data_IF_589357402807
#
_entry.id   IF_589357402807
#
_cell.length_a   1.000
_cell.length_b   1.000
_cell.length_c   1.000
_cell.angle_alpha   90.00
_cell.angle_beta   90.00
_cell.angle_gamma   90.00
#
_symmetry.space_group_name_H-M   'P 1'
#
loop_
_entity.id
_entity.type
_entity.pdbx_description
1 polymer ?
#
# COMPACT_ATOMS: atom_id res chain seq x y z
N UNK A 1 0.06 -20.49 -10.93
CA UNK A 1 -0.05 -18.93 -10.79
C UNK A 1 -0.74 -18.03 -10.89
N UNK A 2 -1.42 -17.05 -10.76
CA UNK A 2 -2.12 -16.55 -11.47
C UNK A 2 -1.66 -14.79 -10.94
N UNK A 3 -1.38 -14.16 -12.04
CA UNK A 3 -0.71 -12.62 -12.18
C UNK A 3 -2.07 -11.69 -11.96
N UNK A 4 -2.14 -11.16 -10.96
CA UNK A 4 -3.13 -9.85 -11.03
C UNK A 4 -2.45 -8.57 -10.90
N UNK A 5 -3.02 -7.93 -12.26
CA UNK A 5 -2.30 -6.53 -12.47
C UNK A 5 -3.61 -5.57 -12.15
N UNK A 6 -3.06 -4.88 -12.77
CA UNK A 6 -3.72 -3.14 -12.43
C UNK A 6 -4.98 -3.50 -13.08
N UNK A 7 -5.74 -4.09 -14.20
CA UNK A 7 -6.89 -3.70 -15.05
C UNK A 7 -7.66 -5.23 -13.94
N UNK A 8 -7.48 -5.91 -13.51
CA UNK A 8 -8.14 -6.78 -12.35
C UNK A 8 -8.01 -6.48 -11.16
N UNK A 9 -7.14 -5.96 -10.70
CA UNK A 9 -7.26 -4.70 -9.68
C UNK A 9 -8.81 -4.16 -9.53
N UNK A 10 -8.79 -2.79 -10.43
CA UNK A 10 -9.21 -2.23 -10.81
C UNK A 10 -11.25 -2.69 -11.28
N UNK A 11 -11.61 -4.06 -11.58
CA UNK A 11 -12.38 -4.77 -11.87
C UNK A 11 -12.73 -5.91 -9.99
N UNK A 12 -11.85 -5.70 -9.18
CA UNK A 12 -12.30 -6.78 -8.29
C UNK A 12 -13.16 -5.46 -7.13
N UNK A 13 -14.10 -6.00 -6.57
CA UNK A 13 -14.98 -5.20 -5.59
C UNK A 13 -14.52 -4.22 -5.06
N UNK A 14 -13.30 -4.36 -4.17
CA UNK A 14 -12.61 -3.44 -3.74
C UNK A 14 -12.28 -2.12 -4.58
N UNK A 15 -11.55 -2.29 -5.41
CA UNK A 15 -11.02 -1.74 -6.46
C UNK A 15 -12.27 -0.92 -7.21
N UNK A 16 -13.59 -1.64 -7.35
CA UNK A 16 -14.30 -0.75 -8.09
C UNK A 16 -15.38 0.58 -6.87
N UNK A 17 -14.87 -0.16 -5.95
CA UNK A 17 -15.65 0.61 -4.45
C UNK A 17 -14.40 1.81 -4.27
N UNK A 18 -13.38 1.50 -4.51
CA UNK A 18 -12.14 2.54 -4.12
C UNK A 18 -11.87 3.93 -5.16
N UNK A 19 -11.89 2.94 -6.97
CA UNK A 19 -11.66 3.71 -7.22
C UNK A 19 -13.01 4.31 -7.93
N UNK A 20 -14.55 4.69 -7.11
CA UNK A 20 -15.38 5.28 -7.45
C UNK A 20 -15.81 4.59 -9.08
N UNK A 21 -15.71 3.58 -9.48
CA UNK A 21 -16.09 2.92 -11.02
C UNK A 21 -17.44 1.99 -11.09
N UNK A 22 -17.90 1.73 -9.77
CA UNK A 22 -18.73 0.39 -10.22
C UNK A 22 -20.25 0.82 -9.26
N UNK A 23 -20.42 2.05 -9.29
CA UNK A 23 -21.57 3.15 -9.60
C UNK A 23 -21.42 4.09 -10.27
N UNK A 24 -21.86 4.65 -11.43
CA UNK A 24 -21.22 5.60 -12.21
C UNK A 24 -20.32 6.59 -10.77
N UNK A 25 -19.49 7.36 -11.30
CA UNK A 25 -18.94 8.14 -10.11
C UNK A 25 -20.00 9.53 -10.78
N UNK A 26 -20.44 9.79 -9.65
CA UNK A 26 -21.88 11.30 -9.66
C UNK A 26 -20.88 12.25 -10.02
N UNK A 27 -21.38 13.25 -10.71
CA UNK A 27 -20.84 14.65 -11.16
C UNK A 27 -20.26 15.30 -9.61
N UNK A 28 -20.63 14.68 -8.55
CA UNK A 28 -20.42 15.12 -7.26
C UNK A 28 -19.56 14.72 -6.56
N UNK A 29 -19.31 13.29 -6.90
CA UNK A 29 -17.83 12.57 -6.47
C UNK A 29 -16.73 13.04 -7.26
N UNK A 30 -16.54 13.24 -8.81
CA UNK A 30 -15.84 14.58 -9.43
C UNK A 30 -15.38 15.74 -8.95
N UNK A 31 -16.33 16.39 -8.43
CA UNK A 31 -16.33 17.73 -8.17
C UNK A 31 -15.48 17.50 -6.79
N UNK A 32 -16.40 16.65 -5.53
CA UNK A 32 -15.80 16.66 -4.37
C UNK A 32 -14.25 15.95 -4.96
N UNK A 33 -13.86 15.05 -5.67
CA UNK A 33 -12.53 14.68 -5.62
C UNK A 33 -11.60 15.93 -5.76
N UNK A 34 -12.21 17.00 -7.14
CA UNK A 34 -10.73 17.98 -7.59
C UNK A 34 -11.38 19.02 -6.70
N UNK A 35 -12.15 19.69 -5.66
CA UNK A 35 -12.27 19.96 -4.64
C UNK A 35 -11.33 19.75 -3.57
N UNK A 36 -11.12 18.59 -3.16
CA UNK A 36 -10.38 18.14 -2.30
C UNK A 36 -8.93 17.97 -2.80
N UNK A 37 -8.72 17.78 -4.52
CA UNK A 37 -7.20 18.03 -4.65
C UNK A 37 -6.90 19.78 -5.11
N UNK A 38 -7.54 20.58 -5.42
CA UNK A 38 -7.48 22.30 -4.84
C UNK A 38 -7.37 22.17 -3.79
N UNK A 39 -8.06 21.59 -2.89
CA UNK A 39 -7.81 22.37 -1.24
C UNK A 39 -6.80 21.69 -0.72
N UNK A 40 -5.86 20.52 -1.16
CA UNK A 40 -4.50 19.74 -0.78
C UNK A 40 -3.61 20.86 -1.04
N UNK A 41 -3.41 21.38 -2.06
CA UNK A 41 -2.76 22.19 -3.38
C UNK A 41 -2.47 23.22 -2.50
N UNK A 42 -3.42 24.24 -1.92
CA UNK A 42 -3.46 25.38 -1.42
C UNK A 42 -2.97 25.51 -0.56
N UNK A 43 -3.26 24.20 0.70
CA UNK A 43 -2.51 23.95 1.56
C UNK A 43 -1.13 23.49 2.08
N UNK A 44 -0.64 22.82 0.86
CA UNK A 44 0.71 22.79 0.46
C UNK A 44 1.80 23.75 0.50
N UNK A 45 0.74 24.89 -0.67
CA UNK A 45 1.62 25.69 -0.47
C UNK A 45 1.33 26.59 0.29
N UNK A 46 0.65 26.90 1.69
CA UNK A 46 0.93 27.82 2.74
C UNK A 46 1.73 26.99 3.64
N UNK A 47 1.59 25.64 3.69
CA UNK A 47 2.51 25.13 4.35
C UNK A 47 4.03 25.19 4.60
N UNK A 48 4.13 25.46 2.65
CA UNK A 48 5.47 25.78 2.17
C UNK A 48 5.94 27.53 2.79
N UNK A 49 4.90 27.90 2.46
CA UNK A 49 5.37 29.36 2.58
C UNK A 49 5.51 29.55 4.12
N UNK A 50 4.35 29.33 5.21
CA UNK A 50 4.92 29.00 6.88
C UNK A 50 6.49 28.76 7.13
N UNK A 51 6.79 27.40 6.27
CA UNK A 51 7.86 27.00 6.62
C UNK A 51 9.29 28.12 6.21
N UNK A 52 8.93 28.51 4.74
CA UNK A 52 10.25 29.52 4.57
C UNK A 52 10.62 30.37 5.46
N UNK A 53 9.62 31.32 6.18
CA UNK A 53 9.40 32.50 7.37
C UNK A 53 9.95 31.91 7.89
N UNK A 54 9.48 30.72 8.88
CA UNK A 54 10.11 29.71 10.10
C UNK A 54 11.52 29.19 9.43
N UNK A 55 12.13 29.26 8.53
CA UNK A 55 13.50 28.49 8.29
C UNK A 55 13.64 27.51 8.16
N UNK A 56 12.24 26.68 8.22
CA UNK A 56 12.52 25.34 7.86
C UNK A 56 11.88 24.65 6.73
N UNK A 57 12.43 23.60 6.04
CA UNK A 57 11.51 22.54 5.53
C UNK A 57 10.43 21.63 5.76
N UNK A 58 9.28 21.54 4.97
CA UNK A 58 8.17 20.68 4.99
C UNK A 58 7.84 19.74 3.71
N UNK A 59 8.14 18.76 4.40
CA UNK A 59 7.46 17.26 3.26
C UNK A 59 6.15 16.82 3.80
N UNK A 60 5.18 17.63 2.76
CA UNK A 60 4.01 16.75 2.92
C UNK A 60 3.60 16.32 1.27
N UNK A 61 4.03 15.15 1.49
CA UNK A 61 3.66 13.56 1.13
C UNK A 61 2.31 13.61 0.49
N UNK A 62 1.55 14.51 0.03
CA UNK A 62 0.15 13.92 -0.18
C UNK A 62 0.03 13.33 -1.24
N UNK A 63 0.51 12.50 -2.60
CA UNK A 63 0.86 12.21 -3.61
C UNK A 63 0.73 9.97 -2.42
N UNK A 64 1.41 10.37 -1.61
CA UNK A 64 1.39 9.05 -0.68
C UNK A 64 0.26 8.70 0.09
N UNK A 65 -0.90 9.45 -0.35
CA UNK A 65 -2.48 8.81 0.16
C UNK A 65 -3.22 7.76 -0.91
N UNK A 66 -2.83 8.78 -2.05
CA UNK A 66 -3.38 7.90 -3.29
C UNK A 66 -2.50 6.49 -3.70
N UNK A 67 -0.84 6.62 -3.49
CA UNK A 67 -0.47 5.25 -3.75
C UNK A 67 -0.99 4.00 -3.04
N UNK A 68 -0.53 4.28 -1.79
CA UNK A 68 -1.23 3.52 -0.23
C UNK A 68 -2.73 3.05 -0.92
N UNK A 69 -3.35 3.91 -1.19
CA UNK A 69 -5.05 3.40 -1.12
C UNK A 69 -4.74 2.31 -2.49
N UNK A 70 -3.92 2.47 -3.45
CA UNK A 70 -3.45 1.69 -4.90
C UNK A 70 -3.24 0.06 -3.94
N UNK A 71 -2.20 0.76 -3.32
CA UNK A 71 -1.29 -0.30 -3.10
C UNK A 71 -2.67 -1.73 -1.77
N UNK A 72 -3.32 -0.94 -1.06
CA UNK A 72 -4.81 -1.41 -0.21
C UNK A 72 -5.30 -2.11 -1.04
N UNK A 73 -5.84 -1.64 -2.39
CA UNK A 73 -6.95 -2.28 -3.18
C UNK A 73 -5.91 -3.12 -4.23
N UNK A 74 -5.24 -3.14 -4.09
CA UNK A 74 -4.13 -4.59 -4.93
C UNK A 74 -4.05 -5.41 -3.85
N UNK A 75 -3.78 -5.34 -2.58
CA UNK A 75 -3.71 -6.45 -1.84
C UNK A 75 -5.10 -7.21 -1.51
N UNK A 76 -6.16 -6.65 -1.40
CA UNK A 76 -7.60 -6.44 -0.87
C UNK A 76 -8.22 -7.45 -2.88
N UNK A 77 -8.05 -7.19 -3.48
CA UNK A 77 -7.78 -7.79 -4.87
C UNK A 77 -7.06 -9.09 -4.85
N UNK A 78 -6.37 -9.39 -4.72
CA UNK A 78 -5.29 -10.18 -5.11
C UNK A 78 -5.66 -11.20 -3.92
N UNK A 79 -6.36 -11.18 -2.29
CA UNK A 79 -6.72 -11.84 -1.81
C UNK A 79 -8.60 -12.00 -2.44
N UNK A 80 -9.44 -11.54 -2.46
CA UNK A 80 -10.70 -11.54 -3.34
C UNK A 80 -10.33 -13.02 -4.45
N UNK A 81 -9.49 -12.71 -5.90
CA UNK A 81 -8.96 -13.42 -6.77
C UNK A 81 -8.59 -14.45 -6.55
N UNK A 82 -7.95 -14.70 -5.60
CA UNK A 82 -7.49 -16.03 -4.14
C UNK A 82 -8.70 -17.28 -3.56
N UNK A 83 -9.88 -16.04 -3.88
CA UNK A 83 -11.42 -16.59 -3.05
C UNK A 83 -10.41 -16.82 -1.02
N UNK A 84 -9.76 -16.08 -0.86
CA UNK A 84 -9.23 -15.99 0.32
C UNK A 84 -9.37 -15.51 1.46
N UNK A 85 -9.81 -15.31 2.77
CA UNK A 85 -9.78 -13.85 3.29
C UNK A 85 -8.35 -13.60 3.78
N UNK A 86 -8.20 -12.07 3.88
CA UNK A 86 -7.03 -11.48 4.07
C UNK A 86 -6.26 -11.99 4.97
N UNK A 87 -6.71 -12.11 6.19
CA UNK A 87 -5.78 -12.43 7.29
C UNK A 87 -5.58 -14.01 7.25
N UNK A 88 -5.77 -14.94 6.29
CA UNK A 88 -5.03 -16.13 5.95
C UNK A 88 -4.35 -15.72 4.39
N UNK A 89 -3.84 -15.09 3.63
CA UNK A 89 -2.92 -14.06 2.99
C UNK A 89 -1.62 -13.72 3.91
N UNK A 90 -0.61 -14.17 3.00
CA UNK A 90 0.66 -13.51 3.33
C UNK A 90 1.05 -12.80 2.60
N UNK A 91 1.49 -11.53 2.49
CA UNK A 91 2.03 -10.69 1.58
C UNK A 91 3.55 -10.67 1.95
N UNK A 92 4.24 -11.27 0.38
CA UNK A 92 5.61 -10.82 0.85
C UNK A 92 6.37 -9.51 0.06
N UNK A 93 6.87 -8.82 0.92
CA UNK A 93 6.87 -7.35 0.92
C UNK A 93 8.28 -7.01 0.56
N UNK A 94 8.58 -6.35 -0.23
CA UNK A 94 10.04 -5.50 -1.02
C UNK A 94 9.99 -4.16 -0.34
N UNK A 95 9.10 -3.36 0.00
CA UNK A 95 8.95 -1.91 0.00
C UNK A 95 8.32 -1.08 0.79
N UNK A 96 8.57 -0.23 1.25
CA UNK A 96 7.59 0.34 3.22
C UNK A 96 6.41 0.01 2.46
N UNK A 97 5.86 1.15 1.77
CA UNK A 97 4.27 1.06 1.28
C UNK A 97 3.72 0.03 1.32
N UNK A 98 4.13 -1.30 1.20
CA UNK A 98 3.30 -2.62 1.59
C UNK A 98 3.32 -3.14 2.46
N UNK A 99 4.19 -3.33 3.37
CA UNK A 99 4.21 -3.46 5.03
C UNK A 99 3.10 -2.63 5.67
N UNK A 100 3.30 -1.23 5.13
CA UNK A 100 1.97 -0.52 5.87
C UNK A 100 0.25 -0.31 5.64
N UNK A 101 0.07 -0.75 3.69
CA UNK A 101 -0.93 -1.44 3.31
C UNK A 101 -1.31 -2.68 3.95
N UNK A 102 -0.41 -3.54 4.27
CA UNK A 102 -0.59 -4.71 4.89
C UNK A 102 -1.20 -5.06 6.00
N UNK A 103 -0.39 -4.23 6.91
CA UNK A 103 -1.11 -3.60 8.35
C UNK A 103 -2.61 -2.76 8.57
N UNK A 104 -2.51 -2.21 7.84
CA UNK A 104 -3.86 -1.30 7.72
C UNK A 104 -4.79 -2.23 7.59
N UNK A 105 -4.47 -3.13 6.34
CA UNK A 105 -5.59 -4.28 6.05
C UNK A 105 -5.75 -5.84 7.05
N UNK A 106 -4.95 -5.86 8.42
CA UNK A 106 -4.39 -6.81 8.97
C UNK A 106 -4.01 -8.36 7.93
N UNK A 107 -3.18 -8.24 7.39
CA UNK A 107 -2.89 -8.93 5.98
C UNK A 107 -1.43 -9.46 6.74
N UNK A 108 -1.13 -10.50 7.42
CA UNK A 108 0.40 -11.10 8.05
C UNK A 108 1.48 -10.61 6.41
N UNK A 109 2.38 -10.44 6.61
CA UNK A 109 3.37 -9.11 6.05
C UNK A 109 4.98 -10.30 6.69
N UNK A 110 5.55 -10.48 5.45
CA UNK A 110 6.93 -11.03 5.53
C UNK A 110 7.98 -10.02 4.82
N UNK A 111 9.09 -9.43 5.07
CA UNK A 111 9.53 -8.40 4.21
C UNK A 111 11.11 -9.32 3.54
N UNK A 112 11.10 -8.94 2.54
CA UNK A 112 12.58 -9.38 1.55
C UNK A 112 13.73 -8.04 1.89
N UNK A 113 14.12 -7.73 2.51
CA UNK A 113 15.09 -6.91 2.77
C UNK A 113 15.96 -6.99 1.25
N UNK A 114 16.20 -5.21 0.31
CA UNK A 114 16.79 -5.29 -0.92
C UNK A 114 17.76 -4.34 -0.28
N UNK A 115 18.58 -3.84 -1.02
CA UNK A 115 19.72 -3.01 -1.06
C UNK A 115 19.31 -1.78 -0.43
N UNK A 116 18.39 -1.38 -1.08
CA UNK A 116 17.34 0.12 -1.05
C UNK A 116 16.70 0.10 0.38
N UNK A 117 16.08 -1.19 1.07
CA UNK A 117 15.47 -1.80 2.12
C UNK A 117 16.37 -1.55 3.59
N UNK A 118 17.49 -1.85 3.20
CA UNK A 118 18.79 -2.67 4.21
C UNK A 118 18.66 -1.51 5.36
N UNK A 119 18.13 -0.56 5.41
CA UNK A 119 18.76 0.31 7.12
C UNK A 119 16.62 0.54 7.16
N UNK A 120 15.89 -0.14 6.80
CA UNK A 120 14.74 0.20 7.24
C UNK A 120 14.40 -0.72 8.08
N UNK A 121 13.23 -0.43 8.98
CA UNK A 121 12.70 -1.08 9.77
C UNK A 121 11.71 -1.35 9.74
N UNK A 122 11.32 -2.96 10.35
CA UNK A 122 10.01 -3.24 9.97
C UNK A 122 9.19 -3.55 11.09
N UNK A 123 8.36 -3.22 11.86
CA UNK A 123 8.44 -3.83 13.29
C UNK A 123 6.65 -4.61 13.09
N UNK A 124 5.66 -4.06 12.28
CA UNK A 124 4.92 -4.95 11.55
C UNK A 124 5.05 -6.32 10.97
N UNK A 125 6.18 -6.32 10.21
CA UNK A 125 6.30 -7.31 9.74
C UNK A 125 6.74 -8.62 10.89
N UNK A 126 5.86 -9.94 10.35
CA UNK A 126 6.26 -10.85 10.82
C UNK A 126 7.63 -11.60 11.03
N UNK A 127 8.10 -11.49 9.75
CA UNK A 127 9.57 -11.82 10.09
C UNK A 127 10.49 -11.13 8.40
N UNK A 128 11.37 -10.63 8.99
CA UNK A 128 12.66 -9.96 7.81
C UNK A 128 13.64 -10.89 7.37
N UNK A 129 14.08 -11.01 6.10
CA UNK A 129 14.64 -12.04 5.40
C UNK A 129 15.63 -11.11 4.64
N UNK A 130 16.33 -10.76 4.82
CA UNK A 130 17.48 -10.67 4.41
C UNK A 130 18.67 -11.34 2.47
N UNK A 131 18.17 -10.50 1.83
CA UNK A 131 18.11 -10.80 0.46
C UNK A 131 19.79 -11.20 0.08
N UNK A 132 20.81 -11.39 0.97
CA UNK A 132 21.76 -11.74 0.83
C UNK A 132 22.56 -13.01 0.15
N UNK A 133 22.04 -13.70 -0.57
CA UNK A 133 22.63 -15.06 -0.50
C UNK A 133 21.40 -15.63 -1.30
N UNK A 134 21.66 -17.17 -0.84
CA UNK A 134 21.02 -18.03 -1.91
C UNK A 134 19.26 -18.40 -1.50
N UNK A 135 18.53 -19.50 -2.43
CA UNK A 135 16.89 -18.53 -2.16
C UNK A 135 16.14 -18.59 -0.31
N UNK A 136 16.26 -17.65 -0.39
CA UNK A 136 16.13 -17.63 1.31
C UNK A 136 14.21 -17.39 1.95
N UNK A 137 13.93 -17.11 0.79
CA UNK A 137 12.11 -17.81 0.70
C UNK A 137 11.79 -19.08 0.38
N UNK A 138 11.80 -19.74 0.98
CA UNK A 138 11.21 -21.00 0.53
C UNK A 138 9.93 -21.46 0.81
N UNK A 139 8.47 -22.15 0.61
CA UNK A 139 7.89 -22.89 1.00
C UNK A 139 7.57 -23.28 2.40
N UNK A 140 8.82 -24.03 2.84
CA UNK A 140 9.15 -24.73 3.84
C UNK A 140 9.52 -23.47 4.87
N UNK A 141 10.41 -22.74 4.28
CA UNK A 141 10.33 -21.63 5.59
C UNK A 141 8.94 -20.68 5.89
N UNK A 142 8.45 -20.32 4.66
CA UNK A 142 6.94 -19.64 4.94
C UNK A 142 6.28 -20.51 6.24
N UNK A 143 6.19 -22.15 6.01
CA UNK A 143 5.03 -22.72 7.02
C UNK A 143 5.87 -22.53 8.21
N UNK A 144 7.49 -22.34 8.34
CA UNK A 144 7.65 -22.06 9.84
C UNK A 144 7.31 -20.76 10.25
N UNK A 145 6.67 -19.62 9.39
CA UNK A 145 6.66 -18.36 10.16
C UNK A 145 4.84 -17.91 9.33
N UNK A 146 4.15 -18.82 9.38
CA UNK A 146 2.69 -19.16 9.01
C UNK A 146 1.83 -19.36 11.30
N UNK A 147 1.15 -19.33 10.96
CA UNK A 147 0.57 -18.98 12.15
C UNK A 147 0.18 -19.85 13.19
N UNK A 148 0.13 -19.62 14.76
CA UNK A 148 -0.37 -20.37 15.64
C UNK A 148 -1.68 -20.17 15.32
#
# INVERSE_FOLDING_TARGET
MKIVGEAEMKQSFYGQLVLGKGVASSLDEQLLNEARKAASTEKQKIAKEVASVLKLSVDLDTTSSESMQKVVAALRAGAEYAEVPVPNCVLVAGSLPGVAAAEQIGMPCVVLRSKLTSRAEFPSAKAVLDSFGAPDLTISRLRRIGPA
#
